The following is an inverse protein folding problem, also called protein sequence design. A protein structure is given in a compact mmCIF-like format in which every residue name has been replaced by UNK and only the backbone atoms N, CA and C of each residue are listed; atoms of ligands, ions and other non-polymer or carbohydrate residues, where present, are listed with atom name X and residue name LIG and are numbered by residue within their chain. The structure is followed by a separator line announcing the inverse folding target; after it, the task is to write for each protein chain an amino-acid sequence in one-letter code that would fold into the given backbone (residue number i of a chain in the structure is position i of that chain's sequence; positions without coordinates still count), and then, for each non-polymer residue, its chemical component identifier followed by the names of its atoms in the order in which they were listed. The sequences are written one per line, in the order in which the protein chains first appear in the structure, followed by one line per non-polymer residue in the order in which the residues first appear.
data_IF_363253854358
#
_entry.id   IF_363253854358
#
_cell.length_a   1.000
_cell.length_b   1.000
_cell.length_c   1.000
_cell.angle_alpha   90.00
_cell.angle_beta   90.00
_cell.angle_gamma   90.00
#
_symmetry.space_group_name_H-M   'P 1'
#
loop_
_entity.id
_entity.type
_entity.pdbx_description
1 polymer ?
#
# COMPACT_ATOMS: atom_id res chain seq x y z
N UNK A 1 33.43 -10.22 19.52
CA UNK A 1 31.77 -10.84 19.47
C UNK A 1 31.49 -9.18 18.77
N UNK A 2 31.57 -9.74 17.20
CA UNK A 2 31.36 -8.61 16.26
C UNK A 2 29.26 -8.42 16.32
N UNK A 3 29.11 -7.65 16.58
CA UNK A 3 27.59 -7.23 16.69
C UNK A 3 26.93 -7.41 15.39
N UNK A 4 26.14 -8.37 15.45
CA UNK A 4 25.39 -8.17 14.58
C UNK A 4 24.11 -7.11 14.19
N UNK A 5 24.78 -6.05 13.26
CA UNK A 5 23.77 -5.38 12.55
C UNK A 5 22.78 -5.86 11.98
N UNK A 6 21.20 -6.11 12.11
CA UNK A 6 20.22 -6.30 11.78
C UNK A 6 20.23 -5.43 10.58
N UNK A 7 19.56 -5.91 9.39
CA UNK A 7 19.30 -5.37 8.16
C UNK A 7 18.27 -3.76 8.09
N UNK A 8 18.83 -2.86 8.02
CA UNK A 8 18.22 -1.62 8.39
C UNK A 8 16.99 -1.52 7.48
N UNK A 9 15.42 -1.52 7.78
CA UNK A 9 14.45 -1.40 7.33
C UNK A 9 14.24 -0.80 5.95
N UNK A 10 14.58 -1.48 4.82
CA UNK A 10 14.54 -0.21 3.59
C UNK A 10 13.13 0.24 3.51
N UNK A 11 12.56 1.10 2.08
CA UNK A 11 11.77 1.90 1.67
C UNK A 11 10.70 0.67 1.64
N UNK A 12 10.64 -0.10 1.24
CA UNK A 12 10.15 -1.52 0.75
C UNK A 12 9.18 -1.76 2.03
N UNK A 13 9.83 -1.29 2.98
CA UNK A 13 9.02 -2.46 4.60
C UNK A 13 7.76 -1.30 4.88
N UNK A 14 7.83 -0.34 5.05
CA UNK A 14 6.74 0.82 5.16
C UNK A 14 5.55 0.31 4.37
N UNK A 15 5.73 0.93 3.02
CA UNK A 15 4.96 0.27 2.10
C UNK A 15 4.52 -0.97 2.14
N UNK A 16 5.22 -2.27 2.29
CA UNK A 16 4.24 -3.39 2.49
C UNK A 16 3.54 -3.23 3.61
N UNK A 17 4.36 -3.01 4.69
CA UNK A 17 3.13 -3.05 5.80
C UNK A 17 2.07 -2.19 5.35
N UNK A 18 2.01 -0.92 4.95
CA UNK A 18 0.69 -0.16 4.80
C UNK A 18 0.02 -1.36 3.79
N UNK A 19 0.20 -2.11 2.69
CA UNK A 19 -0.39 -2.83 1.59
C UNK A 19 -0.98 -3.76 2.35
N UNK A 20 -0.19 -4.49 3.55
CA UNK A 20 -0.87 -5.19 4.48
C UNK A 20 -2.03 -5.31 5.51
N UNK A 21 -2.06 -4.14 5.62
CA UNK A 21 -2.95 -3.43 6.44
C UNK A 21 -4.13 -3.00 5.57
N UNK A 22 -3.85 -2.16 4.65
CA UNK A 22 -5.12 -1.08 4.01
C UNK A 22 -5.55 -2.42 3.01
N UNK A 23 -5.37 -3.41 2.65
CA UNK A 23 -5.51 -4.13 1.32
C UNK A 23 -6.86 -5.39 1.54
N UNK A 24 -6.74 -5.62 2.23
CA UNK A 24 -7.41 -6.78 3.30
C UNK A 24 -9.13 -5.83 3.54
N UNK A 25 -9.15 -5.05 3.62
CA UNK A 25 -9.62 -4.07 4.06
C UNK A 25 -10.59 -3.46 2.84
N UNK A 26 -9.91 -3.03 1.78
CA UNK A 26 -10.08 -2.45 0.26
C UNK A 26 -10.95 -3.93 -0.34
N UNK A 27 -10.51 -4.98 -0.18
CA UNK A 27 -11.43 -6.21 -0.63
C UNK A 27 -12.39 -6.33 0.00
N UNK A 28 -12.59 -6.74 1.29
CA UNK A 28 -13.63 -6.56 1.93
C UNK A 28 -14.94 -5.50 1.79
N UNK A 29 -14.48 -3.91 2.17
CA UNK A 29 -15.18 -2.76 2.41
C UNK A 29 -15.38 -2.93 0.68
N UNK A 30 -14.34 -2.62 -0.29
CA UNK A 30 -15.00 -2.19 -1.69
C UNK A 30 -15.59 -2.96 -2.50
N UNK A 31 -15.27 -4.66 -1.77
CA UNK A 31 -15.08 -5.33 -3.01
C UNK A 31 -14.52 -5.85 -4.10
N UNK A 32 -12.91 -5.81 -3.87
CA UNK A 32 -12.08 -5.47 -4.81
C UNK A 32 -11.17 -7.13 -4.61
N UNK A 33 -10.96 -7.43 -5.87
CA UNK A 33 -9.74 -8.36 -5.69
C UNK A 33 -8.65 -8.47 -5.17
N UNK A 34 -7.55 -8.78 -5.00
CA UNK A 34 -5.83 -8.59 -4.27
C UNK A 34 -5.56 -8.11 -5.18
N UNK A 35 -5.66 -8.11 -6.72
CA UNK A 35 -4.98 -7.04 -7.88
C UNK A 35 -5.85 -6.09 -8.34
N UNK A 36 -6.91 -5.97 -7.86
CA UNK A 36 -7.31 -4.62 -7.80
C UNK A 36 -7.33 -3.92 -7.30
N UNK A 37 -7.25 -4.52 -5.68
CA UNK A 37 -6.51 -3.04 -4.49
C UNK A 37 -5.53 -2.98 -4.64
N UNK A 38 -4.43 -4.20 -5.17
CA UNK A 38 -3.04 -3.70 -5.50
C UNK A 38 -2.93 -2.57 -6.48
N UNK A 39 -3.77 -2.57 -7.53
CA UNK A 39 -3.65 -1.47 -8.58
C UNK A 39 -4.01 -0.19 -8.11
N UNK A 40 -5.05 -0.07 -6.99
CA UNK A 40 -5.51 0.92 -6.25
C UNK A 40 -4.29 1.80 -5.26
N UNK A 41 -3.61 0.47 -4.88
CA UNK A 41 -2.52 0.60 -3.98
C UNK A 41 -1.22 1.14 -4.32
N UNK A 42 -0.85 0.91 -5.56
CA UNK A 42 0.08 0.84 -6.53
C UNK A 42 0.18 2.44 -6.99
N UNK A 43 -1.06 3.01 -7.50
CA UNK A 43 -1.06 4.54 -7.42
C UNK A 43 -0.51 5.20 -6.59
N UNK A 44 -1.56 5.20 -4.93
CA UNK A 44 -1.31 5.60 -3.82
C UNK A 44 0.29 5.66 -3.72
N UNK A 45 0.86 4.73 -3.78
CA UNK A 45 1.96 4.49 -3.29
C UNK A 45 3.34 5.73 -4.26
N UNK A 46 2.77 5.00 -5.71
CA UNK A 46 3.55 6.33 -6.61
C UNK A 46 3.19 7.73 -5.95
N UNK A 47 2.36 7.67 -5.90
CA UNK A 47 1.75 9.27 -5.36
C UNK A 47 2.31 9.95 -3.94
N UNK A 48 2.59 8.70 -3.00
CA UNK A 48 2.80 8.86 -2.05
C UNK A 48 4.81 8.92 -1.68
N UNK A 49 4.92 8.50 -2.54
CA UNK A 49 6.47 7.95 -2.46
C UNK A 49 6.85 6.65 -1.14
N UNK A 50 5.03 5.83 -1.82
CA UNK A 50 5.55 4.68 -0.44
C UNK A 50 4.56 4.37 0.80
N UNK A 51 4.21 5.60 0.72
CA UNK A 51 3.06 6.62 2.01
C UNK A 51 4.55 6.98 3.22
N UNK A 52 5.27 7.60 2.30
CA UNK A 52 6.20 8.04 2.83
C UNK A 52 5.77 10.13 3.07
N UNK A 53 5.52 10.79 2.52
CA UNK A 53 4.93 12.08 2.18
C UNK A 53 3.01 12.16 2.35
N UNK A 54 2.78 11.69 3.36
CA UNK A 54 1.59 11.91 3.69
C UNK A 54 1.32 13.52 3.96
N UNK A 55 2.31 14.43 3.68
CA UNK A 55 1.88 15.93 3.79
C UNK A 55 3.31 15.81 2.28
N UNK A 56 2.68 16.95 1.52
CA UNK A 56 3.33 17.77 0.58
C UNK A 56 4.59 18.73 0.95
N UNK A 57 5.97 18.85 1.17
CA UNK A 57 6.28 19.57 1.66
C UNK A 57 6.86 20.11 0.89
N UNK A 58 6.53 20.75 -0.93
CA UNK A 58 6.65 21.39 -1.57
C UNK A 58 5.86 21.44 -2.48
N UNK A 59 4.69 22.31 -2.44
CA UNK A 59 3.40 22.47 -3.40
C UNK A 59 3.50 22.72 -4.43
N UNK A 60 3.24 22.32 -5.55
CA UNK A 60 3.40 22.76 -7.20
C UNK A 60 2.69 23.67 -7.49
N UNK A 61 1.72 24.28 -6.46
CA UNK A 61 1.08 25.73 -6.78
C UNK A 61 1.82 26.36 -5.46
N UNK A 62 2.23 27.59 -5.80
CA UNK A 62 2.47 27.85 -4.80
C UNK A 62 1.57 28.96 -3.99
N UNK A 63 1.56 29.35 -2.50
CA UNK A 63 0.39 29.01 -1.63
C UNK A 63 -0.86 28.03 -1.39
N UNK A 64 -0.66 26.79 -1.88
CA UNK A 64 -1.60 25.66 -2.28
C UNK A 64 -0.44 24.95 -0.55
N UNK A 65 -1.52 24.55 0.24
CA UNK A 65 -1.51 23.56 1.58
C UNK A 65 -0.55 21.84 0.75
N UNK A 66 -0.86 21.78 -0.40
CA UNK A 66 -0.03 20.61 -1.29
C UNK A 66 -0.96 19.16 -1.28
N UNK A 67 -1.00 17.97 -1.82
CA UNK A 67 -1.23 17.27 -2.07
C UNK A 67 -1.30 16.47 -0.34
N UNK A 68 -2.18 15.69 0.32
CA UNK A 68 -2.09 15.32 1.85
C UNK A 68 -2.86 14.19 2.07
N UNK A 69 -2.37 13.34 2.27
CA UNK A 69 -2.43 11.27 2.94
C UNK A 69 -2.63 10.63 1.70
N UNK A 70 -3.14 9.39 1.89
CA UNK A 70 -3.23 8.56 0.98
C UNK A 70 -2.82 8.42 -0.33
N UNK A 71 -3.94 9.07 -0.83
CA UNK A 71 -4.59 10.12 -2.52
C UNK A 71 -3.72 11.24 -2.28
N UNK A 72 -3.19 11.94 -1.73
CA UNK A 72 -2.64 13.24 -1.97
C UNK A 72 -3.32 14.21 -2.46
N UNK A 73 -4.98 14.76 -1.28
CA UNK A 73 -5.94 15.23 -2.10
C UNK A 73 -5.31 16.57 -2.16
N UNK A 74 -5.71 17.11 -3.02
CA UNK A 74 -5.02 18.64 -3.61
C UNK A 74 -6.60 19.38 -3.31
N UNK A 75 -6.51 20.45 -3.35
CA UNK A 75 -7.75 21.74 -3.71
C UNK A 75 -9.19 21.36 -2.70
N UNK A 76 -10.05 21.44 -3.67
CA UNK A 76 -11.26 20.87 -3.09
C UNK A 76 -11.81 19.56 -1.90
N UNK A 77 -10.84 18.61 -3.28
CA UNK A 77 -10.97 17.28 -2.20
C UNK A 77 -10.48 17.20 -0.69
N UNK A 78 -9.08 17.66 -0.35
CA UNK A 78 -8.74 18.13 0.80
C UNK A 78 -9.36 18.80 1.53
N UNK A 79 -10.18 20.07 1.31
CA UNK A 79 -11.39 20.49 2.14
C UNK A 79 -12.56 19.67 2.85
N UNK A 80 -12.40 19.20 1.54
CA UNK A 80 -13.78 18.09 1.43
C UNK A 80 -13.21 16.68 2.63
N UNK A 81 -12.38 16.32 3.19
CA UNK A 81 -12.01 14.96 3.99
C UNK A 81 -11.32 15.70 5.07
N UNK A 82 -11.32 17.12 5.21
CA UNK A 82 -10.75 17.60 6.08
C UNK A 82 -12.27 17.87 7.22
N UNK A 83 -13.18 18.08 6.31
CA UNK A 83 -14.60 18.39 6.63
C UNK A 83 -15.57 17.41 7.39
N UNK A 84 -15.40 16.39 6.47
CA UNK A 84 -15.44 14.86 6.88
C UNK A 84 -14.87 14.49 8.24
N UNK A 85 -14.03 14.75 7.92
CA UNK A 85 -13.07 14.03 9.51
C UNK A 85 -13.21 14.99 10.95
N UNK A 86 -13.51 16.10 10.66
CA UNK A 86 -14.27 16.71 11.74
C UNK A 86 -15.74 16.61 11.83
N UNK A 87 -16.69 16.54 11.46
CA UNK A 87 -17.58 15.76 11.64
C UNK A 87 -17.87 14.10 11.93
N UNK A 88 -16.66 13.17 11.92
CA UNK A 88 -16.80 11.78 12.32
C UNK A 88 -16.03 12.08 13.68
N UNK A 89 -15.43 13.62 14.18
CA UNK A 89 -14.62 13.02 14.89
C UNK A 89 -12.97 13.08 15.12
N UNK A 90 -12.62 12.34 13.74
CA UNK A 90 -11.24 11.67 13.54
C UNK A 90 -10.69 12.30 13.38
N UNK A 91 -8.81 11.83 13.53
CA UNK A 91 -7.97 12.97 13.60
C UNK A 91 -7.42 12.57 11.89
N UNK A 92 -7.76 14.20 10.89
CA UNK A 92 -7.48 13.43 9.46
C UNK A 92 -6.00 12.97 9.44
N UNK A 93 -4.57 13.56 10.28
CA UNK A 93 -3.74 12.53 9.85
C UNK A 93 -3.30 11.03 10.26
N UNK A 94 -4.82 10.56 10.74
CA UNK A 94 -4.81 9.05 11.33
C UNK A 94 -4.63 8.41 9.78
N UNK A 95 -4.05 7.33 9.45
CA UNK A 95 -4.12 5.96 8.62
C UNK A 95 -5.36 5.59 8.21
N UNK A 96 -6.43 5.33 9.58
CA UNK A 96 -7.62 4.81 9.15
C UNK A 96 -8.91 6.37 8.99
N UNK A 97 -8.99 7.34 9.30
CA UNK A 97 -9.38 8.55 9.10
C UNK A 97 -9.45 8.26 7.19
N UNK A 98 -8.20 8.40 6.75
CA UNK A 98 -7.45 8.45 5.44
C UNK A 98 -8.30 7.53 4.26
N UNK A 99 -8.21 6.09 5.43
CA UNK A 99 -8.51 4.94 4.56
C UNK A 99 -10.18 5.20 4.21
N UNK A 100 -10.91 5.75 5.70
CA UNK A 100 -12.31 5.97 5.85
C UNK A 100 -12.70 6.58 4.85
N UNK A 101 -11.98 7.86 4.32
CA UNK A 101 -12.48 9.06 3.72
C UNK A 101 -12.19 8.28 2.38
N UNK A 102 -10.91 8.05 1.95
CA UNK A 102 -11.14 7.25 0.72
C UNK A 102 -12.04 6.35 0.03
N UNK A 103 -12.43 5.55 0.97
CA UNK A 103 -13.65 4.80 0.64
C UNK A 103 -14.75 5.36 0.81
N UNK A 104 -15.24 6.41 1.51
CA UNK A 104 -16.51 7.34 1.09
C UNK A 104 -16.33 8.20 -0.59
N UNK A 105 -15.36 8.50 -0.73
CA UNK A 105 -14.73 9.52 -1.90
C UNK A 105 -15.33 8.12 -2.96
N UNK A 106 -14.49 7.24 -3.03
CA UNK A 106 -14.32 5.53 -4.04
C UNK A 106 -16.35 5.28 -4.01
N UNK A 107 -16.95 5.24 -3.06
CA UNK A 107 -18.62 5.16 -2.74
C UNK A 107 -19.09 5.92 -3.29
N UNK A 108 -18.98 7.67 -3.49
CA UNK A 108 -20.24 8.79 -3.54
C UNK A 108 -19.17 9.14 -5.00
N UNK A 109 -18.24 10.32 -5.30
CA UNK A 109 -17.90 11.23 -6.26
C UNK A 109 -17.10 10.79 -6.87
N UNK A 110 -16.32 9.89 -7.03
CA UNK A 110 -15.43 9.04 -7.77
C UNK A 110 -15.93 7.06 -7.54
N UNK A 111 -17.59 6.66 -7.36
CA UNK A 111 -18.25 5.73 -7.55
C UNK A 111 -18.22 5.01 -9.11
N UNK A 112 -18.03 6.06 -10.50
CA UNK A 112 -17.43 5.56 -11.56
C UNK A 112 -15.98 4.63 -11.70
N UNK A 113 -15.13 5.37 -10.64
CA UNK A 113 -13.99 4.66 -11.07
C UNK A 113 -13.63 3.25 -10.13
N UNK A 114 -14.77 3.47 -9.18
CA UNK A 114 -14.72 2.26 -8.45
C UNK A 114 -15.90 0.89 -9.11
N UNK A 115 -16.34 1.65 -9.97
CA UNK A 115 -16.82 0.62 -10.43
C UNK A 115 -16.06 0.06 -11.68
N UNK A 116 -15.50 1.02 -12.16
CA UNK A 116 -14.50 0.35 -13.32
C UNK A 116 -13.72 -0.42 -12.68
N UNK A 117 -13.06 0.23 -11.86
CA UNK A 117 -11.55 -0.88 -11.09
C UNK A 117 -12.04 -2.32 -10.97
N UNK A 118 -13.72 -2.02 -10.52
CA UNK A 118 -14.02 -3.71 -10.39
C UNK A 118 -14.15 -4.59 -11.22
N UNK A 119 -14.23 -3.95 -12.40
CA UNK A 119 -14.34 -4.76 -13.83
C UNK A 119 -13.05 -4.86 -14.49
N UNK A 120 -12.07 -4.46 -13.71
CA UNK A 120 -10.62 -4.52 -14.38
C UNK A 120 -9.91 -6.23 -14.30
N UNK A 121 -10.04 -6.72 -15.38
CA UNK A 121 -9.43 -8.06 -15.62
C UNK A 121 -8.11 -8.15 -15.02
N UNK A 122 -6.83 -7.26 -14.80
CA UNK A 122 -5.63 -7.96 -14.81
C UNK A 122 -5.30 -6.80 -13.79
N UNK A 123 -4.05 -6.98 -13.57
CA UNK A 123 -3.38 -5.49 -12.28
C UNK A 123 -3.03 -4.94 -13.13
N UNK A 124 -2.81 -5.06 -14.74
CA UNK A 124 -2.70 -3.17 -15.51
C UNK A 124 -3.86 -2.88 -15.96
N UNK A 125 -4.47 -3.71 -16.01
CA UNK A 125 -5.99 -2.66 -16.24
C UNK A 125 -6.24 -1.86 -14.71
N UNK A 126 -6.41 -2.49 -13.59
CA UNK A 126 -6.67 -2.02 -12.51
C UNK A 126 -5.55 -0.87 -11.76
N UNK A 127 -4.45 -1.09 -12.46
CA UNK A 127 -3.10 0.02 -12.15
C UNK A 127 -3.96 1.72 -13.27
N UNK A 128 -4.04 0.99 -14.45
CA UNK A 128 -4.63 1.94 -15.57
C UNK A 128 -6.14 2.83 -14.91
N UNK A 129 -7.11 1.88 -14.81
CA UNK A 129 -8.09 2.33 -14.32
C UNK A 129 -8.10 3.34 -13.11
N UNK A 130 -7.34 2.82 -12.18
CA UNK A 130 -7.20 4.02 -11.28
C UNK A 130 -6.07 5.20 -11.62
N UNK A 131 -5.42 5.07 -12.48
CA UNK A 131 -4.12 6.16 -12.44
C UNK A 131 -5.19 7.41 -13.44
N UNK A 132 -6.46 6.94 -14.42
CA UNK A 132 -6.91 7.56 -15.37
C UNK A 132 -8.47 8.20 -14.88
N UNK A 133 -8.71 6.94 -13.84
CA UNK A 133 -10.18 7.47 -13.49
C UNK A 133 -10.09 8.28 -11.97
N UNK A 134 -9.18 7.78 -11.25
CA UNK A 134 -9.05 8.45 -9.92
C UNK A 134 -8.41 9.53 -9.56
N UNK A 135 -6.91 9.13 -9.91
CA UNK A 135 -5.73 9.89 -10.00
C UNK A 135 -5.91 11.23 -10.46
N UNK A 136 -6.33 10.98 -12.03
CA UNK A 136 -6.51 12.11 -13.22
C UNK A 136 -4.39 12.77 -12.97
N UNK A 137 -3.67 12.55 -12.96
CA UNK A 137 -2.44 12.88 -12.92
C UNK A 137 -2.07 13.77 -14.21
N UNK A 138 -1.39 14.77 -14.35
CA UNK A 138 -0.86 15.92 -15.72
C UNK A 138 0.41 14.52 -16.10
N UNK A 139 1.01 13.87 -15.96
CA UNK A 139 1.89 13.21 -16.01
C UNK A 139 1.23 11.48 -15.76
N UNK A 140 0.93 11.04 -16.77
CA UNK A 140 0.67 9.84 -16.55
C UNK A 140 1.83 9.01 -16.51
N UNK A 141 2.29 8.44 -15.27
CA UNK A 141 3.32 7.54 -14.97
C UNK A 141 3.39 5.92 -15.11
N UNK A 142 2.69 5.33 -16.17
CA UNK A 142 2.20 4.38 -15.88
C UNK A 142 3.23 3.11 -15.25
N UNK A 143 4.25 3.20 -15.82
CA UNK A 143 5.34 2.25 -15.47
C UNK A 143 5.94 1.85 -13.91
N UNK A 144 5.61 3.39 -13.24
CA UNK A 144 5.93 3.49 -12.11
C UNK A 144 5.11 2.73 -11.66
N UNK A 145 4.05 3.16 -12.03
CA UNK A 145 2.57 3.32 -10.84
C UNK A 145 2.70 1.25 -10.86
N UNK A 146 2.80 1.07 -12.00
CA UNK A 146 2.69 -0.80 -12.01
C UNK A 146 3.69 -1.07 -11.68
N UNK A 147 4.73 -0.69 -11.17
CA UNK A 147 5.99 -1.21 -10.69
C UNK A 147 5.49 -1.52 -8.91
N UNK A 148 5.25 -0.10 -8.39
CA UNK A 148 4.41 -0.50 -7.04
C UNK A 148 3.33 -1.28 -7.15
N UNK A 149 2.28 -1.38 -7.88
CA UNK A 149 1.62 -2.39 -8.08
C UNK A 149 1.33 -3.64 -7.73
N UNK A 150 2.71 -4.33 -8.69
CA UNK A 150 3.48 -5.21 -8.50
C UNK A 150 3.82 -5.59 -7.02
N UNK A 151 4.47 -5.00 -6.25
CA UNK A 151 4.70 -4.56 -4.52
C UNK A 151 3.93 -4.99 -4.02
N UNK A 152 2.77 -4.15 -4.40
CA UNK A 152 1.26 -4.27 -3.29
C UNK A 152 0.63 -5.82 -3.12
N UNK A 153 0.48 -5.82 -4.35
CA UNK A 153 0.15 -7.44 -5.13
C UNK A 153 1.43 -8.67 -4.23
N UNK A 154 2.59 -8.44 -4.61
CA UNK A 154 3.25 -9.28 -4.09
C UNK A 154 3.02 -8.97 -1.74
N UNK A 155 3.19 -8.26 -1.60
CA UNK A 155 2.78 -8.15 -0.26
C UNK A 155 1.57 -8.07 0.12
N UNK A 156 0.37 -8.38 -0.59
CA UNK A 156 -0.78 -8.76 -0.16
C UNK A 156 -1.12 -10.20 0.02
N UNK A 157 -0.31 -11.49 -1.41
CA UNK A 157 -0.39 -12.73 -1.15
C UNK A 157 1.16 -13.23 -0.03
N UNK A 158 1.85 -12.74 -0.35
CA UNK A 158 2.33 -13.02 1.32
C UNK A 158 1.83 -12.85 2.54
N UNK A 159 1.30 -12.46 2.61
CA UNK A 159 0.02 -11.83 4.01
C UNK A 159 -0.57 -12.83 4.34
N UNK A 160 -1.55 -13.64 2.77
CA UNK A 160 -2.70 -14.60 2.92
C UNK A 160 -1.73 -16.27 2.99
N UNK A 161 -0.71 -16.35 2.84
CA UNK A 161 0.52 -17.60 2.65
C UNK A 161 0.09 -18.22 4.39
N UNK A 162 -0.21 -19.45 4.63
CA UNK A 162 -0.02 -19.72 5.82
C UNK A 162 1.71 -19.75 6.35
N UNK A 163 2.01 -19.52 7.71
CA UNK A 163 3.31 -19.60 8.32
C UNK A 163 3.54 -21.47 7.45
N UNK A 164 4.59 -20.82 6.71
CA UNK A 164 6.06 -22.15 6.26
C UNK A 164 6.38 -22.92 7.81
N UNK A 165 5.70 -23.91 8.04
CA UNK A 165 6.86 -24.29 9.28
C UNK A 165 7.98 -24.75 8.78
N UNK A 166 9.23 -23.71 9.89
CA UNK A 166 10.50 -24.13 9.76
C UNK A 166 10.98 -25.14 10.25
N UNK A 167 11.70 -25.68 8.96
CA UNK A 167 12.38 -27.09 8.83
C UNK A 167 13.29 -26.88 10.26
N UNK A 168 12.54 -28.07 10.95
CA UNK A 168 13.97 -28.41 11.55
C UNK A 168 14.98 -29.29 11.27
N UNK A 169 16.23 -29.11 10.41
CA UNK A 169 16.91 -29.95 9.84
C UNK A 169 18.36 -29.58 9.96
N UNK A 170 18.62 -29.72 11.34
CA UNK A 170 19.94 -29.07 11.69
C UNK A 170 20.50 -29.79 13.54
N UNK A 171 20.45 -30.72 14.16
CA UNK A 171 21.25 -30.92 14.92
C UNK A 171 21.64 -32.94 14.16
N UNK A 172 22.90 -32.39 13.27
CA UNK A 172 24.10 -33.75 13.17
C UNK A 172 24.75 -33.79 14.68
N UNK A 173 24.70 -34.50 15.20
CA UNK A 173 25.32 -35.72 16.41
C UNK A 173 26.59 -35.67 15.82
N UNK A 174 27.82 -35.24 15.82
CA UNK A 174 29.11 -36.21 15.31
C UNK A 174 29.15 -37.02 16.59
N UNK A 175 29.00 -38.38 16.30
CA UNK A 175 30.17 -39.31 17.18
C UNK A 175 31.03 -39.62 17.09
N UNK A 176 31.84 -39.58 18.53
CA UNK A 176 33.05 -39.58 18.35
C UNK A 176 34.08 -41.01 18.41
N UNK A 177 34.77 -41.01 17.59
CA UNK A 177 35.52 -42.16 17.39
C UNK A 177 36.12 -42.74 18.37
N UNK A 178 36.61 -43.84 19.03
CA UNK A 178 37.20 -44.11 20.21
C UNK A 178 37.29 -45.84 19.58
N UNK A 179 39.08 -45.52 18.52
CA UNK A 179 39.64 -46.68 18.69
C UNK A 179 40.38 -47.40 19.66
N UNK A 180 40.26 -48.68 19.90
CA UNK A 180 41.66 -49.60 20.03
C UNK A 180 41.01 -51.41 20.15
N UNK A 181 41.81 -51.57 18.79
CA UNK A 181 43.22 -52.94 19.03
C UNK A 181 42.98 -53.47 20.00
N UNK A 182 43.42 -54.55 19.12
CA UNK A 182 43.86 -56.09 19.30
C UNK A 182 42.83 -57.64 20.12
#
# INVERSE_FOLDING_TARGET
MPATTGPARGPGDAFAAGCRSLGPRLMRDLGLTDFQAAGLLGNLGHESGGFRKLQEVAPAVAGSRGGWGLAQWTGPRRVAMEAWCRAHACDPASLDAQYRYLCVELRTTEAAALAALRQAPTLEAATETVCRLFERPGVIALASRLDWARRALAALRTAAAPPIPESRAGRVRRARNTGDRS
#
